data_IF_368509997340
#
_entry.id   IF_368509997340
#
_cell.length_a   1.000
_cell.length_b   1.000
_cell.length_c   1.000
_cell.angle_alpha   90.00
_cell.angle_beta   90.00
_cell.angle_gamma   90.00
#
_symmetry.space_group_name_H-M   'P 1'
#
loop_
_entity.id
_entity.type
_entity.pdbx_description
1 polymer ?
#
# COMPACT_ATOMS: atom_id res chain seq x y z
N UNK A 1 6.97 10.68 29.91
CA UNK A 1 6.91 11.51 28.89
C UNK A 1 6.10 10.66 27.64
N UNK A 2 5.02 11.02 27.54
CA UNK A 2 4.24 10.52 26.24
C UNK A 2 4.57 11.47 25.50
N UNK A 3 4.91 10.66 24.38
CA UNK A 3 5.80 11.33 23.23
C UNK A 3 4.25 11.18 22.25
N UNK A 4 3.58 12.13 22.20
CA UNK A 4 2.35 12.23 21.16
C UNK A 4 2.52 12.66 19.86
N UNK A 5 2.57 11.47 19.03
CA UNK A 5 3.02 10.88 17.48
C UNK A 5 2.40 12.31 16.44
N UNK A 6 1.23 12.58 16.63
CA UNK A 6 0.93 13.79 16.00
C UNK A 6 1.33 15.25 16.00
N UNK A 7 2.18 15.46 16.94
CA UNK A 7 2.85 16.65 17.11
C UNK A 7 3.55 17.34 15.66
N UNK A 8 3.78 18.24 15.80
CA UNK A 8 4.63 18.58 13.79
C UNK A 8 5.46 18.21 14.31
N UNK A 9 6.44 18.47 15.48
CA UNK A 9 7.94 18.42 15.62
C UNK A 9 8.34 17.01 15.38
N UNK A 10 7.43 15.88 16.20
CA UNK A 10 7.73 14.34 15.96
C UNK A 10 7.49 13.93 14.53
N UNK A 11 6.57 14.57 13.30
CA UNK A 11 6.45 13.69 12.23
C UNK A 11 7.57 14.67 11.54
N UNK A 12 8.10 15.67 11.97
CA UNK A 12 9.08 16.32 11.22
C UNK A 12 10.34 15.39 11.43
N UNK A 13 10.66 15.07 12.92
CA UNK A 13 11.89 13.82 13.29
C UNK A 13 11.55 12.73 12.67
N UNK A 14 10.44 12.24 12.92
CA UNK A 14 10.53 10.46 12.36
C UNK A 14 10.48 10.59 10.71
N UNK A 15 10.45 11.80 10.05
CA UNK A 15 10.03 12.16 8.75
C UNK A 15 11.56 12.35 8.23
N UNK A 16 12.42 12.19 8.81
CA UNK A 16 13.94 12.58 8.80
C UNK A 16 14.60 11.63 9.05
N UNK A 17 14.21 10.90 10.35
CA UNK A 17 15.06 9.44 10.45
C UNK A 17 14.01 8.41 9.43
N UNK A 18 12.94 7.92 9.58
CA UNK A 18 12.46 7.11 8.43
C UNK A 18 12.84 7.92 6.43
N UNK A 19 13.41 8.85 6.75
CA UNK A 19 13.54 9.42 5.09
C UNK A 19 12.15 9.17 4.60
N UNK A 20 11.10 9.52 4.19
CA UNK A 20 9.86 9.41 4.74
C UNK A 20 9.01 10.66 5.32
N UNK A 21 8.41 11.35 4.18
CA UNK A 21 7.58 12.51 4.56
C UNK A 21 5.99 11.99 3.44
N UNK A 22 5.41 11.60 4.80
CA UNK A 22 3.80 10.94 3.69
C UNK A 22 3.34 12.29 2.49
N UNK A 23 3.14 13.71 2.98
CA UNK A 23 2.35 14.21 2.29
C UNK A 23 3.08 14.71 1.63
N UNK A 24 4.53 14.67 1.61
CA UNK A 24 5.53 15.27 -0.17
C UNK A 24 5.39 13.85 -0.56
N UNK A 25 5.24 12.64 -0.30
CA UNK A 25 5.61 11.13 -1.16
C UNK A 25 4.19 11.18 -1.87
N UNK A 26 3.57 11.34 -1.48
CA UNK A 26 1.60 10.89 -1.91
C UNK A 26 1.60 12.19 -2.85
N UNK A 27 2.01 13.56 -2.47
CA UNK A 27 1.67 14.49 -3.73
C UNK A 27 2.47 14.08 -5.10
N UNK A 28 3.68 13.63 -4.39
CA UNK A 28 4.73 13.75 -5.72
C UNK A 28 4.25 12.18 -6.47
N UNK A 29 3.61 11.44 -5.99
CA UNK A 29 3.50 10.11 -6.43
C UNK A 29 2.14 10.51 -7.14
N UNK A 30 1.28 11.37 -7.12
CA UNK A 30 0.44 11.78 -7.91
C UNK A 30 0.33 11.80 -9.11
N UNK A 31 1.62 12.87 -9.13
CA UNK A 31 1.95 13.78 -10.70
C UNK A 31 2.76 12.73 -11.50
N UNK A 32 3.55 11.56 -10.50
CA UNK A 32 4.28 11.10 -11.26
C UNK A 32 4.00 9.62 -12.25
N UNK A 33 2.23 8.86 -11.24
CA UNK A 33 1.91 7.96 -12.00
C UNK A 33 0.62 8.23 -13.08
N UNK A 34 0.76 10.14 -13.24
CA UNK A 34 -0.78 10.62 -13.92
C UNK A 34 -0.26 10.57 -15.26
N UNK A 35 -0.66 9.56 -16.51
CA UNK A 35 -0.12 10.15 -17.50
C UNK A 35 -0.09 11.51 -18.31
N UNK A 36 -1.50 11.79 -17.79
CA UNK A 36 -2.11 13.29 -18.07
C UNK A 36 -1.59 14.77 -17.43
N UNK A 37 -0.76 14.53 -16.80
CA UNK A 37 -0.09 15.42 -15.76
C UNK A 37 0.92 16.56 -16.61
N UNK A 38 0.47 17.73 -16.24
CA UNK A 38 1.10 19.02 -17.16
C UNK A 38 2.58 19.11 -16.49
N UNK A 39 3.24 18.38 -15.78
CA UNK A 39 4.82 19.00 -15.09
C UNK A 39 5.41 18.24 -16.24
N UNK A 40 6.67 18.90 -16.68
CA UNK A 40 7.93 18.49 -17.83
C UNK A 40 8.39 16.84 -17.34
N UNK A 41 8.76 16.65 -18.39
CA UNK A 41 9.45 14.80 -17.63
C UNK A 41 10.61 14.97 -17.10
N UNK A 42 11.38 15.96 -16.70
CA UNK A 42 12.44 15.99 -16.05
C UNK A 42 11.96 16.47 -14.36
N UNK A 43 11.15 17.15 -14.03
CA UNK A 43 10.15 17.55 -12.97
C UNK A 43 9.78 15.93 -12.67
N UNK A 44 9.23 15.25 -13.28
CA UNK A 44 8.48 14.32 -12.72
C UNK A 44 9.79 12.91 -12.82
N UNK A 45 10.48 12.94 -13.44
CA UNK A 45 11.96 12.19 -13.41
C UNK A 45 12.73 12.69 -11.58
N UNK A 46 12.78 13.83 -11.44
CA UNK A 46 13.17 13.89 -10.05
C UNK A 46 12.21 13.80 -8.91
N UNK A 47 10.69 14.07 -9.44
CA UNK A 47 9.98 13.24 -8.75
C UNK A 47 10.02 11.57 -8.15
N UNK A 48 9.91 10.89 -9.35
CA UNK A 48 10.42 9.32 -9.09
C UNK A 48 11.58 9.12 -8.46
N UNK A 49 12.65 9.97 -8.93
CA UNK A 49 13.81 9.50 -7.73
C UNK A 49 13.31 9.69 -6.31
N UNK A 50 13.06 10.84 -5.65
CA UNK A 50 13.15 10.81 -4.44
C UNK A 50 12.14 10.16 -4.04
N UNK A 51 10.62 9.77 -4.71
CA UNK A 51 10.07 8.67 -4.41
C UNK A 51 10.78 7.18 -4.01
N UNK A 52 11.20 6.52 -5.14
CA UNK A 52 12.32 5.44 -5.35
C UNK A 52 13.37 5.76 -3.98
N UNK A 53 13.82 6.83 -3.62
CA UNK A 53 14.83 6.66 -2.53
C UNK A 53 14.40 6.82 -1.18
N UNK A 54 12.97 6.91 -1.21
CA UNK A 54 12.03 6.41 -0.12
C UNK A 54 11.86 5.16 0.17
N UNK A 55 11.56 4.55 -0.69
CA UNK A 55 10.78 3.30 -1.23
C UNK A 55 12.29 2.50 -0.79
N UNK A 56 13.26 2.57 -1.45
CA UNK A 56 14.36 1.60 -1.03
C UNK A 56 15.35 1.86 0.24
N UNK A 57 14.63 3.02 1.19
CA UNK A 57 14.99 3.26 2.30
C UNK A 57 14.42 2.55 3.40
N UNK A 58 13.13 2.24 3.04
CA UNK A 58 12.12 1.50 3.45
C UNK A 58 11.83 -0.04 3.88
N UNK A 59 12.56 -0.49 2.43
CA UNK A 59 13.15 -1.43 1.75
C UNK A 59 11.35 -2.01 0.93
N UNK A 60 10.56 -1.03 0.99
CA UNK A 60 9.29 -0.55 -0.15
C UNK A 60 9.43 -0.75 -1.10
N UNK A 61 8.04 -0.75 -1.91
CA UNK A 61 7.82 -0.49 -3.44
C UNK A 61 6.33 -0.06 -3.40
N UNK A 62 5.39 1.07 -3.55
CA UNK A 62 4.28 1.44 -3.45
C UNK A 62 3.29 1.32 -5.13
N UNK A 63 4.15 0.42 -6.12
CA UNK A 63 3.88 -0.09 -7.12
C UNK A 63 3.92 1.28 -8.33
N UNK A 64 5.17 2.21 -7.86
CA UNK A 64 5.09 3.43 -8.71
C UNK A 64 6.24 3.48 -10.49
N UNK A 65 5.47 3.66 -10.73
CA UNK A 65 6.84 4.28 -12.18
C UNK A 65 6.11 5.61 -12.95
N UNK A 66 6.82 5.58 -13.75
CA UNK A 66 6.56 6.62 -14.54
C UNK A 66 5.19 6.76 -15.74
N UNK A 67 4.45 7.52 -15.90
CA UNK A 67 2.99 7.23 -16.29
C UNK A 67 1.92 6.27 -15.98
N UNK A 68 2.48 5.51 -14.79
CA UNK A 68 1.56 4.13 -14.03
C UNK A 68 1.76 3.71 -12.87
N UNK A 69 0.90 3.60 -12.33
CA UNK A 69 1.03 2.58 -10.76
C UNK A 69 -0.29 2.06 -9.98
N UNK A 70 0.19 1.77 -8.92
CA UNK A 70 -0.66 0.56 -8.10
C UNK A 70 -1.76 2.24 -8.02
N UNK A 71 -3.19 1.72 -8.20
CA UNK A 71 -4.33 2.16 -8.02
C UNK A 71 -5.01 2.66 -6.15
N UNK A 72 -4.95 3.67 -6.02
CA UNK A 72 -5.14 4.15 -4.77
C UNK A 72 -6.85 5.07 -4.81
N UNK A 73 -7.63 4.63 -4.46
CA UNK A 73 -9.03 5.59 -4.22
C UNK A 73 -8.95 6.31 -3.34
N UNK A 74 -8.20 5.96 -1.80
CA UNK A 74 -7.91 7.28 -0.92
C UNK A 74 -6.35 6.82 -0.58
N UNK A 75 -5.11 7.70 -0.22
CA UNK A 75 -4.30 7.38 0.54
C UNK A 75 -4.36 6.29 1.76
N UNK A 76 -3.97 5.32 1.75
CA UNK A 76 -3.79 4.07 2.68
C UNK A 76 -3.53 4.53 4.07
N UNK A 77 -4.32 4.10 5.43
CA UNK A 77 -3.69 4.46 6.45
C UNK A 77 -2.28 3.17 6.49
N UNK A 78 -1.22 4.37 6.96
CA UNK A 78 -0.06 3.18 7.14
C UNK A 78 0.60 3.37 8.55
N UNK A 79 0.04 2.59 9.56
CA UNK A 79 0.25 2.91 10.92
C UNK A 79 1.85 2.72 11.25
N UNK A 80 2.67 2.51 10.60
CA UNK A 80 4.25 1.91 11.13
C UNK A 80 5.16 2.62 9.66
N UNK A 81 4.26 3.60 8.77
CA UNK A 81 4.98 4.39 7.34
C UNK A 81 5.12 2.78 6.92
N UNK A 82 5.60 3.05 5.61
CA UNK A 82 5.53 2.07 4.40
C UNK A 82 6.73 1.11 4.87
N UNK A 83 7.14 0.51 5.64
CA UNK A 83 8.22 -0.54 5.81
C UNK A 83 7.62 -1.61 5.47
N UNK A 84 8.94 -1.95 4.66
CA UNK A 84 8.36 -3.23 3.77
C UNK A 84 7.77 -3.73 3.47
N UNK A 85 6.39 -3.18 2.83
CA UNK A 85 5.64 -3.06 1.59
C UNK A 85 5.84 -3.26 0.48
N UNK A 86 5.34 -4.48 -0.25
CA UNK A 86 5.63 -4.24 -1.28
C UNK A 86 4.06 -4.96 -2.30
N UNK A 87 4.01 -3.86 -3.06
CA UNK A 87 2.52 -3.28 -4.09
C UNK A 87 2.58 -3.21 -5.19
N UNK A 88 2.25 -4.31 -6.35
CA UNK A 88 2.69 -4.16 -7.53
C UNK A 88 1.82 -2.73 -8.25
N UNK A 89 2.40 -2.10 -9.42
CA UNK A 89 1.90 -1.55 -9.96
C UNK A 89 0.62 -1.49 -10.70
N UNK A 90 0.18 -2.66 -10.67
CA UNK A 90 -0.97 -3.31 -11.11
C UNK A 90 -2.91 -3.26 -10.25
N UNK A 91 -1.78 -3.16 -9.25
CA UNK A 91 -3.15 -3.18 -8.08
C UNK A 91 -4.12 -2.35 -7.86
N UNK A 92 -4.81 -2.59 -7.53
CA UNK A 92 -5.79 -1.65 -6.94
C UNK A 92 -6.64 -1.77 -6.03
N UNK A 93 -6.42 -0.53 -4.94
CA UNK A 93 -7.17 -0.35 -3.38
C UNK A 93 -7.91 0.36 -3.50
N UNK A 94 -9.10 -0.03 -2.85
CA UNK A 94 -10.49 1.25 -2.70
C UNK A 94 -10.03 2.06 -1.25
N UNK A 95 -11.18 2.78 -0.88
CA UNK A 95 -11.03 3.59 0.08
C UNK A 95 -10.66 3.38 1.60
N UNK A 96 -10.30 3.82 2.65
CA UNK A 96 -9.81 3.66 3.73
C UNK A 96 -9.35 3.04 4.23
N UNK A 97 -8.39 1.95 3.27
CA UNK A 97 -7.53 0.95 3.47
C UNK A 97 -6.57 1.48 4.88
N UNK A 98 -6.04 0.48 5.39
CA UNK A 98 -5.84 0.00 6.48
C UNK A 98 -4.44 -1.31 5.94
N UNK A 99 -2.90 -0.30 5.88
CA UNK A 99 -1.69 -1.56 5.47
C UNK A 99 -1.05 -1.42 6.07
N UNK A 100 -0.64 -2.11 6.82
CA UNK A 100 0.71 -2.74 8.30
C UNK A 100 1.82 -3.11 7.38
N UNK A 101 3.17 -3.16 8.00
CA UNK A 101 4.29 -3.24 7.94
C UNK A 101 4.50 -4.91 6.95
N UNK A 102 5.61 -4.90 6.06
CA UNK A 102 5.62 -6.26 5.57
C UNK A 102 4.74 -7.00 4.43
N UNK A 103 3.54 -6.00 4.54
CA UNK A 103 2.12 -6.56 3.82
C UNK A 103 2.95 -6.80 2.14
N UNK A 104 3.07 -8.01 1.22
CA UNK A 104 2.75 -7.82 -0.01
C UNK A 104 1.49 -8.28 -0.60
N UNK A 105 1.65 -7.38 -1.74
CA UNK A 105 0.41 -7.29 -2.57
C UNK A 105 0.60 -7.55 -4.25
N UNK A 106 0.32 -8.65 -5.19
CA UNK A 106 1.53 -8.94 -6.04
C UNK A 106 0.34 -9.82 -7.08
N UNK A 107 1.25 -10.38 -7.76
CA UNK A 107 1.40 -11.23 -9.33
C UNK A 107 1.41 -12.64 -7.84
N UNK A 108 0.65 -14.01 -8.35
CA UNK A 108 1.45 -15.65 -7.78
C UNK A 108 2.01 -15.60 -8.93
N UNK A 109 1.96 -15.70 -10.61
CA UNK A 109 2.82 -15.91 -11.74
C UNK A 109 2.24 -14.81 -13.03
N UNK A 110 3.37 -15.01 -13.91
CA UNK A 110 3.19 -14.42 -14.99
C UNK A 110 1.59 -14.39 -15.68
N UNK A 111 0.74 -15.53 -15.66
CA UNK A 111 -0.22 -15.64 -16.33
C UNK A 111 -1.35 -14.84 -15.07
N UNK A 112 -1.28 -14.75 -13.86
CA UNK A 112 -2.26 -14.20 -13.06
C UNK A 112 -2.42 -13.05 -13.17
N UNK A 113 -4.16 -12.84 -12.71
CA UNK A 113 -4.11 -10.79 -12.85
C UNK A 113 -3.61 -10.31 -11.77
N UNK A 114 -4.41 -9.69 -11.26
CA UNK A 114 -3.47 -8.92 -10.23
C UNK A 114 -5.02 -8.39 -8.92
N UNK A 115 -3.87 -8.67 -7.35
CA UNK A 115 -5.58 -8.63 -6.58
C UNK A 115 -6.23 -7.37 -6.97
N UNK A 116 -7.43 -6.91 -6.66
CA UNK A 116 -8.26 -6.05 -6.64
C UNK A 116 -8.89 -5.55 -4.74
N UNK A 117 -8.51 -4.42 -3.99
CA UNK A 117 -9.18 -4.74 -2.77
C UNK A 117 -9.94 -3.42 -2.60
N UNK A 118 -11.31 -4.06 -1.93
CA UNK A 118 -12.75 -2.95 -1.48
C UNK A 118 -12.18 -1.87 -0.93
N UNK A 119 -12.95 -1.39 -0.31
CA UNK A 119 -12.89 -0.52 0.83
C UNK A 119 -13.30 -1.04 2.10
N UNK A 120 -12.47 -0.05 3.00
CA UNK A 120 -12.20 -0.06 4.52
C UNK A 120 -11.40 -1.57 4.47
N UNK A 121 -10.60 -2.09 4.04
CA UNK A 121 -9.82 -3.05 3.85
C UNK A 121 -8.66 -3.11 5.02
N UNK A 122 -8.55 -4.27 5.82
CA UNK A 122 -7.70 -3.73 6.91
C UNK A 122 -6.39 -4.80 6.43
N UNK A 123 -5.49 -4.78 6.04
CA UNK A 123 -4.60 -5.41 5.84
C UNK A 123 -3.30 -5.63 6.78
N UNK A 124 -2.74 -7.08 7.69
CA UNK A 124 -2.38 -7.14 8.66
C UNK A 124 -0.94 -7.44 8.42
N UNK A 125 0.39 -7.11 9.68
CA UNK A 125 1.67 -8.04 9.35
C UNK A 125 1.50 -8.62 8.31
N UNK A 126 2.60 -8.29 7.55
CA UNK A 126 3.24 -9.35 6.72
C UNK A 126 2.35 -10.31 6.27
N UNK A 127 1.02 -9.73 5.90
CA UNK A 127 0.16 -10.93 5.48
C UNK A 127 0.60 -10.49 3.60
N UNK A 128 0.12 -11.57 2.95
CA UNK A 128 0.12 -11.40 1.52
C UNK A 128 -0.84 -11.83 0.42
N UNK A 129 -1.18 -10.82 -0.08
CA UNK A 129 -2.10 -11.04 -1.33
C UNK A 129 -2.11 -11.48 -2.90
N UNK A 130 -2.00 -12.63 -3.23
CA UNK A 130 -1.69 -12.82 -4.35
C UNK A 130 -2.29 -13.58 -5.46
N UNK A 131 -2.44 -12.95 -6.83
CA UNK A 131 -3.13 -13.94 -7.84
C UNK A 131 -4.09 -12.51 -8.18
N UNK A 132 -5.22 -13.18 -8.79
CA UNK A 132 -6.29 -12.28 -9.32
C UNK A 132 -7.40 -12.64 -8.75
N UNK A 133 -7.17 -12.14 -6.89
CA UNK A 133 -7.86 -12.09 -5.86
C UNK A 133 -8.89 -11.11 -6.16
N UNK A 134 -10.06 -11.28 -5.70
CA UNK A 134 -11.06 -10.00 -5.00
C UNK A 134 -11.06 -9.55 -3.35
N UNK A 135 -10.88 -9.04 -2.66
CA UNK A 135 -10.81 -9.11 -1.51
C UNK A 135 -12.12 -7.71 -1.58
N UNK A 136 -12.97 -8.16 -0.49
CA UNK A 136 -14.29 -7.39 -0.64
C UNK A 136 -14.69 -6.24 0.26
N UNK A 137 -15.54 -5.52 0.56
CA UNK A 137 -15.11 -4.37 1.35
C UNK A 137 -15.81 -4.48 3.02
N UNK A 138 -14.69 -3.76 3.67
CA UNK A 138 -15.10 -4.23 5.09
C UNK A 138 -14.37 -6.02 5.50
N UNK A 139 -13.20 -5.93 5.32
CA UNK A 139 -12.87 -7.02 5.11
C UNK A 139 -11.41 -6.69 5.98
N UNK A 140 -10.88 -8.34 7.34
CA UNK A 140 -9.58 -8.17 7.97
C UNK A 140 -8.84 -9.17 7.69
N UNK A 141 -7.85 -8.91 7.17
CA UNK A 141 -6.52 -9.69 6.81
C UNK A 141 -5.86 -9.70 7.90
N UNK A 142 -5.97 -10.57 8.63
CA UNK A 142 -4.95 -11.22 9.69
C UNK A 142 -3.56 -11.26 9.48
N UNK A 143 -3.06 -11.09 10.17
CA UNK A 143 -1.30 -11.21 10.28
C UNK A 143 -0.88 -12.18 9.21
N UNK A 144 0.20 -12.40 8.97
CA UNK A 144 0.79 -13.21 8.31
C UNK A 144 -0.15 -14.43 7.38
N UNK A 145 -1.22 -13.86 7.25
CA UNK A 145 -2.46 -14.53 6.16
C UNK A 145 -1.77 -14.74 4.92
N UNK A 146 -1.95 -15.65 4.31
CA UNK A 146 -1.51 -15.99 2.44
C UNK A 146 -2.76 -16.03 2.02
N UNK A 147 -3.59 -14.84 0.97
CA UNK A 147 -4.62 -14.77 0.17
C UNK A 147 -4.20 -15.25 -1.18
N UNK A 148 -5.12 -16.18 -1.34
CA UNK A 148 -4.85 -16.91 -2.92
C UNK A 148 -6.06 -17.16 -3.31
N UNK A 149 -7.06 -16.63 -2.44
CA UNK A 149 -9.06 -16.79 -3.34
C UNK A 149 -9.66 -15.84 -2.96
N UNK A 150 -10.49 -15.38 -3.58
CA UNK A 150 -11.32 -14.39 -3.27
C UNK A 150 -11.98 -14.60 -1.74
N UNK A 151 -12.15 -13.04 -1.43
CA UNK A 151 -12.39 -13.24 0.31
C UNK A 151 -14.12 -12.12 -0.03
N UNK A 152 -14.79 -12.73 0.52
CA UNK A 152 -16.63 -11.93 0.30
C UNK A 152 -16.38 -10.73 1.84
N UNK A 153 -17.33 -9.52 1.44
CA UNK A 153 -17.62 -8.72 2.43
C UNK A 153 -17.78 -9.18 3.53
N UNK A 154 -17.37 -8.28 4.53
CA UNK A 154 -17.70 -8.46 5.90
C UNK A 154 -17.00 -9.66 6.52
N UNK A 155 -15.67 -9.82 5.92
CA UNK A 155 -15.16 -11.25 6.58
C UNK A 155 -13.73 -10.61 7.40
N UNK A 156 -13.54 -12.27 8.22
CA UNK A 156 -12.14 -11.97 8.90
C UNK A 156 -11.22 -13.49 7.70
N UNK A 157 -9.87 -13.00 7.40
CA UNK A 157 -9.28 -13.83 6.43
C UNK A 157 -8.06 -14.42 7.22
N UNK A 158 -8.11 -15.50 7.76
CA UNK A 158 -6.87 -16.04 8.21
C UNK A 158 -6.04 -16.95 8.02
N UNK A 159 -4.96 -17.47 8.37
CA UNK A 159 -4.17 -18.68 7.88
C UNK A 159 -3.76 -18.46 6.38
N UNK A 160 -2.87 -20.13 6.28
CA UNK A 160 -1.84 -19.97 5.01
C UNK A 160 -2.13 -21.25 4.49
N UNK A 161 -2.96 -21.46 3.61
CA UNK A 161 -3.93 -20.46 2.77
C UNK A 161 -4.99 -19.99 3.94
N UNK A 162 -5.10 -18.04 3.40
CA UNK A 162 -6.25 -17.83 4.46
C UNK A 162 -7.68 -18.02 4.48
N UNK A 163 -8.03 -18.56 5.22
CA UNK A 163 -9.22 -18.96 5.01
C UNK A 163 -10.75 -17.73 5.48
N UNK A 164 -11.85 -17.32 5.01
CA UNK A 164 -12.43 -15.82 4.83
C UNK A 164 -13.61 -17.04 6.15
N UNK A 165 -13.86 -16.28 7.37
CA UNK A 165 -14.92 -16.00 7.84
C UNK A 165 -15.79 -15.00 8.28
N UNK A 166 -17.11 -14.99 8.07
CA UNK A 166 -17.84 -13.86 8.36
C UNK A 166 -17.73 -13.20 9.68
N UNK A 167 -17.63 -12.03 10.07
CA UNK A 167 -17.28 -10.93 11.39
C UNK A 167 -19.08 -11.03 11.55
N UNK A 168 -18.56 -11.22 12.81
CA UNK A 168 -20.05 -11.12 13.83
C UNK A 168 -20.37 -9.69 14.28
#
# INVERSE_FOLDING_TARGET
MNINPETKLNSFVLGRIQHYNPKKYWRLRKIVVDPNDKHSKLYKLKALMYIKKCDAYNLASMGTDLGKGAYFETVPHFPHGIRGILIHPSVKIGKNCVIHQFVTIGKKDDKSAFPVLGDNVVVGCGAVVIGGVKVGNNVIIGANAVVISDIPDNCIAVGVPAVAKPMK
#
